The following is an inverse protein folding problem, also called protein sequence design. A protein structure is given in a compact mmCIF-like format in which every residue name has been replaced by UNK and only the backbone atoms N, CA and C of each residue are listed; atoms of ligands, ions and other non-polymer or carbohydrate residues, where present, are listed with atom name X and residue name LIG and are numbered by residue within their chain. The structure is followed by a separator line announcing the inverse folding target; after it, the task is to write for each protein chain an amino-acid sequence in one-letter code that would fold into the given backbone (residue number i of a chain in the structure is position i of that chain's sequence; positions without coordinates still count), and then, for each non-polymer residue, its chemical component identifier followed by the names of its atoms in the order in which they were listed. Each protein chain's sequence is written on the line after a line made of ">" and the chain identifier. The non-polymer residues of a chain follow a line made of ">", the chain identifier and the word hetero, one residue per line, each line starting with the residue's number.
data_IF_980256486560
#
_entry.id   IF_980256486560
#
_cell.length_a   1.000
_cell.length_b   1.000
_cell.length_c   1.000
_cell.angle_alpha   90.00
_cell.angle_beta   90.00
_cell.angle_gamma   90.00
#
_symmetry.space_group_name_H-M   'P 1'
#
loop_
_entity.id
_entity.type
_entity.pdbx_description
1 polymer ?
#
# COMPACT_ATOMS: atom_id res chain seq x y z
N UNK A 1 0.18 13.11 14.79
CA UNK A 1 0.02 12.05 15.90
C UNK A 1 0.20 12.33 17.19
N UNK A 2 -0.21 12.07 18.35
CA UNK A 2 -0.57 11.87 19.26
C UNK A 2 1.14 12.45 20.21
N UNK A 3 2.01 12.32 19.57
CA UNK A 3 3.43 12.11 19.93
C UNK A 3 4.16 13.40 20.42
N UNK A 4 5.63 13.56 21.54
CA UNK A 4 6.34 14.49 21.45
C UNK A 4 6.86 14.79 19.91
N UNK A 5 7.47 15.97 19.80
CA UNK A 5 8.61 16.10 18.37
C UNK A 5 10.06 15.05 19.25
N UNK A 6 10.43 14.46 18.36
CA UNK A 6 12.03 13.49 18.22
C UNK A 6 11.67 12.58 19.40
N UNK A 7 10.77 12.17 19.13
CA UNK A 7 10.43 10.98 20.62
C UNK A 7 10.78 9.63 19.87
N UNK A 8 11.05 9.16 18.33
CA UNK A 8 11.23 7.90 18.02
C UNK A 8 12.79 7.69 17.19
N UNK A 9 13.20 6.44 17.36
CA UNK A 9 14.33 6.41 16.43
C UNK A 9 14.16 5.87 14.72
N UNK A 10 12.76 5.18 14.77
CA UNK A 10 12.38 4.44 13.60
C UNK A 10 10.62 4.88 14.05
N UNK A 11 10.10 5.14 12.45
CA UNK A 11 8.64 4.86 12.62
C UNK A 11 8.23 4.50 11.16
N UNK A 12 7.62 2.90 11.59
CA UNK A 12 7.24 2.18 10.38
C UNK A 12 5.96 1.83 10.62
N UNK A 13 5.63 1.44 9.14
CA UNK A 13 4.11 1.60 8.74
C UNK A 13 3.81 0.38 7.60
N UNK A 14 2.90 -0.27 8.25
CA UNK A 14 2.46 -1.54 6.78
C UNK A 14 1.14 -1.37 6.34
N UNK A 15 0.57 -1.21 5.23
CA UNK A 15 -0.75 -1.17 4.65
C UNK A 15 -1.63 -0.40 5.22
N UNK A 16 -0.94 0.54 5.67
CA UNK A 16 -2.04 1.94 6.07
C UNK A 16 -2.00 3.15 6.13
N UNK A 17 -0.26 3.55 5.62
CA UNK A 17 -0.71 5.02 5.29
C UNK A 17 -1.56 5.01 3.74
N UNK A 18 -2.14 4.19 2.99
CA UNK A 18 -2.81 4.57 1.92
C UNK A 18 -4.02 5.24 2.62
N UNK A 19 -4.13 4.83 3.35
CA UNK A 19 -5.95 5.49 4.11
C UNK A 19 -5.94 6.74 4.72
N UNK A 20 -4.34 7.71 4.27
CA UNK A 20 -4.26 9.29 4.71
C UNK A 20 -3.99 10.01 3.63
N UNK A 21 -4.94 10.54 3.01
CA UNK A 21 -5.06 11.57 2.03
C UNK A 21 -4.06 12.20 2.11
N UNK A 22 -3.59 13.21 2.53
CA UNK A 22 -2.69 14.09 2.86
C UNK A 22 -1.10 13.71 2.85
N UNK A 23 -0.47 13.45 1.96
CA UNK A 23 0.64 12.30 2.24
C UNK A 23 1.69 13.57 2.46
N UNK A 24 1.57 15.01 2.17
CA UNK A 24 2.49 15.85 2.91
C UNK A 24 2.54 16.23 4.36
N UNK A 25 0.96 16.27 4.63
CA UNK A 25 0.87 16.54 6.59
C UNK A 25 1.37 14.90 7.34
N UNK A 26 0.96 13.75 6.43
CA UNK A 26 2.19 12.82 6.93
C UNK A 26 3.19 12.66 6.96
N UNK A 27 3.85 13.45 5.87
CA UNK A 27 5.48 13.18 5.77
C UNK A 27 5.72 14.02 6.93
N UNK A 28 5.47 15.27 7.00
CA UNK A 28 5.35 16.61 8.15
C UNK A 28 5.50 15.95 9.54
N UNK A 29 4.31 15.28 10.13
CA UNK A 29 4.38 14.43 11.12
C UNK A 29 4.94 13.40 11.62
N UNK A 30 5.43 12.45 10.70
CA UNK A 30 6.42 11.53 10.39
C UNK A 30 7.99 11.86 10.71
N UNK A 31 8.38 13.34 10.18
CA UNK A 31 9.32 13.90 10.35
C UNK A 31 9.89 14.80 12.00
N UNK A 32 8.68 15.25 12.54
CA UNK A 32 8.54 15.96 13.44
C UNK A 32 8.74 14.60 14.63
N UNK A 33 8.21 13.55 14.68
CA UNK A 33 8.43 12.44 15.85
C UNK A 33 9.49 12.06 15.77
N UNK A 34 9.96 11.63 14.55
CA UNK A 34 11.56 11.44 13.92
C UNK A 34 12.39 11.81 14.95
N UNK A 35 13.42 11.22 15.86
CA UNK A 35 14.85 11.93 16.05
C UNK A 35 15.55 12.97 14.94
N UNK A 36 16.91 13.15 15.08
CA UNK A 36 18.11 13.40 14.35
C UNK A 36 18.05 12.48 14.34
N UNK A 37 18.43 12.07 12.93
CA UNK A 37 19.29 10.55 12.96
C UNK A 37 18.45 9.16 12.15
N UNK A 38 16.70 9.41 12.52
CA UNK A 38 16.13 8.27 12.87
C UNK A 38 15.42 8.18 11.23
N UNK A 39 14.60 6.79 11.21
CA UNK A 39 14.67 6.55 10.01
C UNK A 39 12.69 6.03 9.97
N UNK A 40 12.13 6.31 8.40
CA UNK A 40 11.16 6.02 8.52
C UNK A 40 11.28 4.65 7.31
N UNK A 41 10.53 3.86 7.49
CA UNK A 41 10.32 2.99 6.68
C UNK A 41 8.76 2.23 6.80
N UNK A 42 8.59 1.83 4.97
CA UNK A 42 7.04 1.53 5.07
C UNK A 42 6.87 0.35 3.88
N UNK A 43 5.77 -0.65 3.73
CA UNK A 43 5.45 -1.06 2.56
C UNK A 43 3.95 -0.62 2.90
N UNK A 44 3.72 -0.39 1.67
CA UNK A 44 2.21 0.40 1.29
C UNK A 44 1.75 0.48 -0.65
N UNK A 45 0.94 -0.29 -0.39
CA UNK A 45 -0.02 -0.10 -1.79
C UNK A 45 0.06 1.63 -2.54
N UNK A 46 0.30 1.92 -3.57
CA UNK A 46 0.92 2.76 -4.36
C UNK A 46 0.00 2.88 -5.83
N UNK A 47 -0.30 3.88 -6.24
CA UNK A 47 -0.93 3.39 -7.47
C UNK A 47 0.13 4.32 -8.52
N UNK A 48 0.20 3.61 -9.76
CA UNK A 48 1.76 4.50 -10.64
C UNK A 48 1.64 5.42 -10.89
N UNK A 49 0.55 6.51 -10.90
CA UNK A 49 0.52 7.76 -11.37
C UNK A 49 -0.58 8.82 -10.85
N UNK A 50 -0.04 9.76 -10.56
CA UNK A 50 -1.22 10.51 -10.19
C UNK A 50 -2.21 10.78 -10.91
N UNK A 51 -3.21 11.61 -10.03
CA UNK A 51 -4.93 11.58 -11.09
C UNK A 51 -5.90 10.25 -10.73
N UNK A 52 -7.12 10.73 -11.03
CA UNK A 52 -7.83 9.45 -11.13
C UNK A 52 -7.41 8.24 -11.87
N UNK A 53 -8.00 6.48 -10.81
CA UNK A 53 -7.49 5.50 -11.44
C UNK A 53 -8.24 5.48 -12.36
N UNK A 54 -8.20 3.79 -13.47
CA UNK A 54 -8.46 3.58 -14.25
C UNK A 54 -9.63 2.93 -13.91
N UNK A 55 -10.97 2.47 -14.97
CA UNK A 55 -11.76 1.84 -14.22
C UNK A 55 -11.60 0.76 -13.70
N UNK A 56 -10.61 -0.26 -14.03
CA UNK A 56 -10.34 -1.35 -13.63
C UNK A 56 -9.81 -1.04 -12.13
N UNK A 57 -9.01 -0.33 -11.63
CA UNK A 57 -8.73 0.30 -10.45
C UNK A 57 -9.51 0.73 -9.51
N UNK A 58 -10.53 1.20 -10.50
CA UNK A 58 -11.97 2.02 -9.56
C UNK A 58 -12.61 0.67 -9.10
N UNK A 59 -12.61 -0.23 -9.75
CA UNK A 59 -13.35 -1.45 -9.74
C UNK A 59 -12.93 -2.32 -8.87
N UNK A 60 -11.24 -2.49 -8.54
CA UNK A 60 -10.75 -3.04 -7.38
C UNK A 60 -10.81 -2.76 -6.38
N UNK A 61 -10.64 -1.08 -6.33
CA UNK A 61 -10.90 -0.25 -4.70
C UNK A 61 -12.36 -0.19 -4.03
N UNK A 62 -13.04 -0.41 -4.82
CA UNK A 62 -14.62 -0.29 -4.88
C UNK A 62 -14.62 -2.06 -4.05
N UNK A 63 -14.10 -3.23 -5.15
CA UNK A 63 -14.59 -4.31 -4.42
C UNK A 63 -13.53 -4.56 -3.17
N UNK A 64 -12.87 -4.04 -2.96
CA UNK A 64 -12.29 -3.88 -1.57
C UNK A 64 -13.03 -3.37 -0.25
N UNK A 65 -13.78 -2.27 -0.79
CA UNK A 65 -14.69 -1.79 0.21
C UNK A 65 -14.12 -1.10 1.33
N UNK A 66 -12.62 -0.49 1.32
CA UNK A 66 -11.75 0.10 2.04
C UNK A 66 -11.90 1.41 1.24
N UNK A 67 -11.55 2.39 2.08
CA UNK A 67 -11.86 4.51 1.51
C UNK A 67 -9.88 4.60 0.91
N UNK A 68 -9.51 3.99 -0.03
CA UNK A 68 -8.29 4.06 -0.32
C UNK A 68 -8.26 5.45 -0.97
N UNK A 69 -6.76 6.51 -0.17
CA UNK A 69 -6.68 7.38 -0.48
C UNK A 69 -5.01 7.14 -1.56
N UNK A 70 -4.89 6.41 -2.47
CA UNK A 70 -3.51 5.79 -3.47
C UNK A 70 -2.87 7.69 -3.64
N UNK A 71 -1.47 7.48 -3.21
CA UNK A 71 -1.26 7.97 -4.28
C UNK A 71 0.47 7.50 -4.91
N UNK A 72 0.76 8.19 -5.94
CA UNK A 72 2.07 7.62 -6.54
C UNK A 72 3.70 7.77 -5.91
N UNK A 73 4.36 7.03 -6.55
CA UNK A 73 5.74 6.80 -6.05
C UNK A 73 6.17 8.96 -6.15
N UNK A 74 5.92 9.00 -6.76
CA UNK A 74 5.97 10.82 -7.32
C UNK A 74 5.78 11.80 -6.17
N UNK A 75 4.54 11.35 -6.07
CA UNK A 75 3.97 12.08 -4.77
C UNK A 75 4.67 11.91 -3.43
N UNK A 76 4.75 10.43 -3.11
CA UNK A 76 5.63 10.13 -1.60
C UNK A 76 6.42 10.93 -1.86
N UNK A 77 7.46 10.82 -3.20
CA UNK A 77 9.09 11.20 -3.18
C UNK A 77 8.90 12.83 -2.91
N UNK A 78 7.90 13.25 -3.19
CA UNK A 78 7.64 15.20 -3.21
C UNK A 78 7.70 15.50 -1.67
N UNK A 79 6.75 15.05 -1.40
CA UNK A 79 6.13 14.83 -0.09
C UNK A 79 7.03 15.02 0.98
N UNK A 80 8.27 13.60 1.25
CA UNK A 80 8.98 13.40 2.24
C UNK A 80 10.15 13.87 1.78
N UNK A 81 10.54 14.26 0.80
CA UNK A 81 11.79 15.04 0.19
C UNK A 81 11.20 16.52 0.62
N UNK A 82 9.99 17.37 0.44
CA UNK A 82 9.57 18.72 0.96
C UNK A 82 9.49 18.63 2.63
N UNK A 83 9.17 18.01 3.35
CA UNK A 83 9.49 17.66 4.99
C UNK A 83 10.87 17.76 5.13
N UNK A 84 11.84 17.54 4.53
CA UNK A 84 13.09 17.72 4.59
C UNK A 84 13.61 16.29 4.90
N UNK A 85 13.14 15.05 4.78
CA UNK A 85 14.03 13.83 4.81
C UNK A 85 14.85 13.66 3.61
N UNK A 86 16.32 12.96 4.13
CA UNK A 86 17.25 12.90 3.29
C UNK A 86 17.33 11.32 2.54
N UNK A 87 17.52 10.72 1.48
CA UNK A 87 17.71 9.23 1.43
C UNK A 87 16.55 8.95 0.70
N UNK A 88 15.41 9.64 0.89
CA UNK A 88 14.52 9.00 0.20
C UNK A 88 14.41 8.10 -1.02
N UNK A 89 13.97 6.90 -0.57
CA UNK A 89 13.98 5.75 -1.67
C UNK A 89 12.63 4.68 -2.02
N UNK A 90 12.30 4.66 -2.62
CA UNK A 90 10.85 3.62 -3.06
C UNK A 90 11.48 2.48 -4.36
N UNK A 91 11.36 1.69 -3.47
CA UNK A 91 11.40 0.47 -4.41
C UNK A 91 10.23 -0.52 -4.76
N UNK A 92 10.02 -0.75 -6.07
CA UNK A 92 8.47 -0.93 -6.86
C UNK A 92 8.69 -2.64 -6.42
N UNK A 93 7.81 -3.42 -5.65
CA UNK A 93 7.60 -4.30 -5.65
C UNK A 93 6.80 -5.15 -6.21
N UNK A 94 5.97 -4.48 -7.49
CA UNK A 94 4.47 -4.92 -8.03
C UNK A 94 5.12 -6.38 -8.68
N UNK A 95 6.31 -6.84 -9.59
CA UNK A 95 6.47 -8.07 -9.69
C UNK A 95 6.81 -9.00 -9.12
N UNK A 96 7.11 -8.89 -7.50
CA UNK A 96 6.97 -9.83 -6.34
C UNK A 96 5.47 -10.04 -5.85
N UNK A 97 4.60 -8.77 -5.50
CA UNK A 97 3.24 -9.15 -5.44
C UNK A 97 2.48 -9.17 -6.68
N UNK A 98 2.67 -9.37 -8.01
CA UNK A 98 2.02 -9.90 -9.19
C UNK A 98 1.96 -11.83 -9.12
N UNK A 99 2.86 -11.62 -8.75
CA UNK A 99 3.49 -12.95 -8.55
C UNK A 99 2.75 -13.88 -7.17
N UNK A 100 2.85 -13.44 -5.90
CA UNK A 100 2.13 -14.01 -5.32
C UNK A 100 1.06 -13.84 -5.30
N UNK A 101 0.38 -12.57 -5.25
CA UNK A 101 -1.14 -12.47 -6.06
C UNK A 101 -2.05 -13.79 -7.06
N UNK A 102 -1.25 -13.69 -7.49
CA UNK A 102 -1.67 -14.92 -8.83
C UNK A 102 -1.84 -16.27 -8.11
N UNK A 103 -0.62 -16.45 -7.33
CA UNK A 103 -0.75 -17.78 -6.98
C UNK A 103 -1.94 -17.89 -5.11
N UNK A 104 -2.37 -17.37 -5.37
CA UNK A 104 -3.13 -17.06 -3.99
C UNK A 104 -4.75 -17.11 -4.68
N UNK A 105 -4.61 -16.69 -5.71
CA UNK A 105 -6.05 -16.37 -6.73
C UNK A 105 -5.85 -18.03 -7.16
N UNK A 106 -5.11 -18.58 -7.55
CA UNK A 106 -5.00 -20.47 -7.80
C UNK A 106 -5.40 -21.01 -6.82
N UNK A 107 -4.69 -20.41 -5.68
CA UNK A 107 -5.31 -21.08 -4.54
C UNK A 107 -6.97 -21.25 -3.94
N UNK A 108 -6.99 -19.82 -3.81
CA UNK A 108 -8.56 -19.92 -3.36
C UNK A 108 -9.66 -20.40 -4.39
N UNK A 109 -9.25 -20.65 -6.23
CA UNK A 109 -10.09 -21.65 -6.97
C UNK A 109 -9.73 -22.75 -7.05
N UNK A 110 -8.79 -23.24 -6.28
CA UNK A 110 -8.34 -24.69 -6.58
C UNK A 110 -9.03 -25.97 -5.89
N UNK A 111 -8.26 -26.79 -5.14
CA UNK A 111 -9.27 -27.56 -4.57
C UNK A 111 -9.45 -27.35 -2.70
N UNK A 112 -8.68 -26.43 -2.39
CA UNK A 112 -9.01 -26.34 -0.87
C UNK A 112 -10.20 -25.48 -0.96
N UNK A 113 -10.88 -24.79 -2.32
CA UNK A 113 -12.34 -23.61 -1.96
C UNK A 113 -13.28 -24.47 -1.23
N UNK A 114 -13.54 -25.41 -1.54
CA UNK A 114 -14.84 -26.42 -0.58
C UNK A 114 -14.43 -26.66 0.87
N UNK A 115 -13.45 -26.68 1.18
CA UNK A 115 -12.33 -26.53 2.78
C UNK A 115 -12.99 -25.33 3.42
N UNK A 116 -12.64 -24.12 2.36
CA UNK A 116 -12.21 -22.99 2.88
C UNK A 116 -13.57 -22.50 2.89
N UNK A 117 -14.89 -23.25 1.84
CA UNK A 117 -15.70 -22.49 2.05
C UNK A 117 -16.54 -22.81 2.71
N UNK A 118 -16.80 -24.09 3.39
CA UNK A 118 -17.27 -25.14 4.78
C UNK A 118 -16.55 -23.97 6.09
N UNK A 119 -14.95 -23.57 6.30
CA UNK A 119 -14.90 -23.16 7.71
C UNK A 119 -15.48 -21.29 7.44
N UNK A 120 -15.20 -20.44 6.53
CA UNK A 120 -15.42 -19.37 6.47
C UNK A 120 -16.54 -18.69 5.55
N UNK A 121 -17.57 -19.42 5.67
CA UNK A 121 -18.64 -19.20 4.37
C UNK A 121 -18.46 -19.07 3.05
N UNK A 122 -19.41 -19.48 2.01
CA UNK A 122 -19.27 -19.76 0.61
C UNK A 122 -19.06 -18.12 0.17
N UNK A 123 -20.16 -17.43 0.51
CA UNK A 123 -20.32 -16.29 0.33
C UNK A 123 -18.86 -15.39 0.16
N UNK A 124 -18.34 -15.19 1.59
CA UNK A 124 -17.18 -15.35 1.62
C UNK A 124 -15.87 -15.16 0.39
N UNK A 125 -15.81 -16.46 0.51
CA UNK A 125 -14.49 -17.25 -0.36
C UNK A 125 -15.34 -16.46 -1.72
N UNK A 126 -15.84 -16.55 -2.12
CA UNK A 126 -16.85 -16.20 -3.43
C UNK A 126 -16.58 -14.94 -3.72
N UNK A 127 -16.39 -13.83 -2.98
CA UNK A 127 -16.16 -12.53 -2.65
C UNK A 127 -14.93 -12.20 -2.59
N UNK A 128 -13.84 -13.04 -1.86
CA UNK A 128 -12.44 -13.19 -2.29
C UNK A 128 -11.66 -13.21 -3.44
N UNK A 129 -12.42 -14.48 -4.29
CA UNK A 129 -12.20 -14.71 -5.38
C UNK A 129 -12.46 -13.65 -6.24
N UNK A 130 -13.36 -12.86 -6.25
CA UNK A 130 -13.87 -11.87 -7.04
C UNK A 130 -12.47 -10.04 -7.01
N UNK A 131 -12.03 -10.45 -5.50
CA UNK A 131 -11.51 -9.32 -5.18
C UNK A 131 -10.11 -9.74 -5.67
N UNK A 132 -9.43 -10.86 -5.74
CA UNK A 132 -8.34 -11.42 -6.03
C UNK A 132 -8.09 -11.27 -7.32
N UNK A 133 -9.17 -11.66 -8.32
CA UNK A 133 -9.13 -11.55 -9.59
C UNK A 133 -8.51 -9.85 -10.22
N UNK A 134 -9.03 -9.39 -9.67
CA UNK A 134 -9.51 -7.78 -9.95
C UNK A 134 -8.27 -7.73 -9.56
N UNK A 135 -7.29 -7.66 -8.39
CA UNK A 135 -6.22 -7.82 -7.72
C UNK A 135 -5.20 -7.89 -8.55
N UNK A 136 -4.96 -9.18 -9.13
CA UNK A 136 -4.25 -9.40 -10.38
C UNK A 136 -4.16 -9.38 -11.58
N UNK A 137 -5.63 -8.50 -11.67
CA UNK A 137 -5.42 -7.82 -13.19
C UNK A 137 -5.03 -6.30 -12.91
N UNK A 138 -5.04 -5.65 -11.64
CA UNK A 138 -4.25 -4.16 -11.56
C UNK A 138 -2.75 -4.56 -11.50
N UNK A 139 -2.61 -5.39 -11.03
CA UNK A 139 -1.05 -5.90 -10.41
C UNK A 139 -0.60 -5.98 -12.11
N UNK A 140 -1.04 -6.45 -12.68
CA UNK A 140 -0.30 -7.27 -14.58
C UNK A 140 -0.47 -5.79 -15.45
N UNK A 141 -1.74 -4.78 -14.59
CA UNK A 141 -1.08 -3.32 -15.78
C UNK A 141 -0.21 -2.92 -15.15
N UNK A 142 0.46 -2.83 -14.18
CA UNK A 142 0.95 -2.09 -13.25
C UNK A 142 0.57 -0.95 -12.66
N UNK A 143 -0.98 -0.76 -13.11
CA UNK A 143 -1.12 0.32 -12.16
C UNK A 143 -1.41 0.22 -10.12
N UNK A 144 -1.45 -0.76 -9.91
CA UNK A 144 -1.75 -1.02 -8.87
C UNK A 144 0.24 -1.38 -8.63
N UNK A 145 1.04 -0.58 -7.95
CA UNK A 145 2.22 -0.63 -7.57
C UNK A 145 2.46 -0.35 -6.01
N UNK A 146 2.77 -1.70 -5.26
CA UNK A 146 3.21 -1.86 -3.83
C UNK A 146 4.49 -0.98 -3.84
N UNK A 147 4.74 -0.73 -3.08
CA UNK A 147 6.21 -0.41 -3.00
C UNK A 147 6.67 -0.65 -1.71
N UNK A 148 7.81 -0.39 -1.02
CA UNK A 148 8.78 -0.59 0.28
C UNK A 148 9.29 1.09 -0.29
N UNK A 149 8.85 1.73 1.13
CA UNK A 149 9.54 3.11 0.97
C UNK A 149 10.54 3.26 2.27
N UNK A 150 11.72 4.12 2.44
CA UNK A 150 12.55 4.52 3.65
C UNK A 150 12.56 6.21 2.92
N UNK A 151 12.84 6.37 4.33
CA UNK A 151 13.56 7.73 4.17
C UNK A 151 14.50 8.06 5.96
N UNK A 152 15.15 9.02 5.42
CA UNK A 152 15.84 9.59 6.37
C UNK A 152 15.88 10.71 7.35
N UNK A 153 15.41 11.38 8.42
CA UNK A 153 15.63 12.85 8.82
C UNK A 153 16.93 12.93 9.62
N UNK A 154 17.85 13.93 8.65
CA UNK A 154 19.37 14.08 8.95
C UNK A 154 19.24 14.72 10.37
#
# INVERSE_FOLDING_TARGET
>A
MPFEDGSFDIVFSKDSIIHIPDKSALAEDVFRVLKPGGHFAASDWLISHAGQPSYEMSEYIKAEGLDFAMASPGEYQEAFSKAGFVDVELVNRNPWYSSIAAKELEWLKGPEREGLSIRHGKEFIDHQVEIWEKLVGVLKSGEHCPHHIRAKKP
#
